data_IF_152935166482
#
_entry.id   IF_152935166482
#
_cell.length_a   1.000
_cell.length_b   1.000
_cell.length_c   1.000
_cell.angle_alpha   90.00
_cell.angle_beta   90.00
_cell.angle_gamma   90.00
#
_symmetry.space_group_name_H-M   'P 1'
#
loop_
_entity.id
_entity.type
_entity.pdbx_description
1 polymer ?
#
# COMPACT_ATOMS: atom_id res chain seq x y z
N UNK A 1 -3.08 14.18 5.94
CA UNK A 1 -1.57 13.41 6.50
C UNK A 1 -2.24 12.59 7.83
N UNK A 2 -2.35 11.45 7.66
CA UNK A 2 -2.46 11.11 8.90
C UNK A 2 -1.18 9.91 9.50
N UNK A 3 -0.67 9.26 8.62
CA UNK A 3 0.20 8.29 9.02
C UNK A 3 1.63 8.16 7.71
N UNK A 4 2.24 8.38 8.07
CA UNK A 4 3.75 7.71 7.19
C UNK A 4 4.52 6.77 7.22
N UNK A 5 4.65 5.63 6.08
CA UNK A 5 4.91 4.64 6.52
C UNK A 5 6.35 4.79 5.21
N UNK A 6 7.78 4.90 6.08
CA UNK A 6 8.81 5.20 4.83
C UNK A 6 8.93 4.34 4.18
N UNK A 7 9.93 4.38 3.37
CA UNK A 7 10.80 3.56 2.47
C UNK A 7 11.66 2.52 3.20
N UNK A 8 11.48 1.51 3.05
CA UNK A 8 11.91 0.42 3.52
C UNK A 8 12.68 -0.12 2.39
N UNK A 9 13.96 -0.54 2.25
CA UNK A 9 14.86 -1.04 1.32
C UNK A 9 14.56 -2.99 1.55
N UNK A 10 14.00 -3.52 1.96
CA UNK A 10 13.38 -4.59 1.83
C UNK A 10 12.65 -4.61 1.15
N UNK A 11 11.01 -3.78 1.57
CA UNK A 11 9.83 -4.04 0.85
C UNK A 11 9.90 -3.19 -0.27
N UNK A 12 11.02 -2.20 -0.53
CA UNK A 12 11.04 -1.82 -1.90
C UNK A 12 9.82 -0.92 -2.31
N UNK A 13 9.03 -0.22 -1.36
CA UNK A 13 8.06 0.77 -1.73
C UNK A 13 7.79 1.40 0.11
N UNK A 14 6.80 2.43 -0.43
CA UNK A 14 6.73 3.26 0.94
C UNK A 14 5.41 3.64 0.74
N UNK A 15 4.57 4.11 1.98
CA UNK A 15 3.00 4.21 1.84
C UNK A 15 2.99 5.89 2.91
N UNK A 16 1.35 6.03 2.78
CA UNK A 16 0.67 7.45 3.26
C UNK A 16 -0.89 6.89 3.85
N UNK A 17 -1.10 6.99 4.83
CA UNK A 17 -2.29 7.18 5.10
C UNK A 17 -2.48 8.42 5.14
N UNK A 18 -4.38 9.25 4.29
CA UNK A 18 -4.08 9.84 4.79
C UNK A 18 -6.42 9.80 5.31
N UNK A 19 -6.71 11.22 5.26
CA UNK A 19 -7.61 11.64 5.52
C UNK A 19 -8.34 12.27 4.18
N UNK A 20 -9.26 11.36 3.28
CA UNK A 20 -10.27 12.24 2.53
C UNK A 20 -11.25 13.76 2.84
N UNK A 21 -10.51 14.95 2.21
CA UNK A 21 -11.29 15.65 2.81
C UNK A 21 -12.30 16.33 2.19
N UNK A 22 -12.31 15.66 0.92
CA UNK A 22 -14.06 16.08 0.26
C UNK A 22 -14.88 14.81 0.28
N UNK A 23 -16.07 15.07 0.58
CA UNK A 23 -17.13 13.70 0.48
C UNK A 23 -17.38 13.19 1.79
N UNK A 24 -17.13 12.05 1.89
CA UNK A 24 -17.37 11.22 2.55
C UNK A 24 -15.73 11.12 3.50
N UNK A 25 -15.79 11.36 5.14
CA UNK A 25 -14.57 11.26 5.16
C UNK A 25 -14.11 9.99 5.68
N UNK A 26 -13.05 9.37 4.53
CA UNK A 26 -12.70 8.11 4.34
C UNK A 26 -11.54 8.15 4.39
N UNK A 27 -10.87 7.26 5.68
CA UNK A 27 -9.51 7.14 5.40
C UNK A 27 -8.82 5.96 3.90
N UNK A 28 -7.80 6.79 3.63
CA UNK A 28 -7.29 5.88 2.70
C UNK A 28 -5.66 5.65 3.02
N UNK A 29 -5.19 4.33 2.34
CA UNK A 29 -3.99 4.30 2.26
C UNK A 29 -3.58 4.16 0.84
N UNK A 30 -2.42 5.05 0.45
CA UNK A 30 -1.71 4.93 -0.55
C UNK A 30 -0.47 4.15 -0.51
N UNK A 31 -0.11 3.37 -1.40
CA UNK A 31 1.53 2.74 -1.52
C UNK A 31 2.15 2.96 -2.87
N UNK A 32 3.45 3.63 -2.99
CA UNK A 32 4.08 3.22 -3.91
C UNK A 32 5.29 2.86 -4.06
N UNK A 33 5.70 1.73 -4.97
CA UNK A 33 6.74 0.65 -5.00
C UNK A 33 7.11 0.50 -6.44
N UNK A 34 8.46 -0.10 -6.27
CA UNK A 34 8.66 -1.51 -7.94
C UNK A 34 7.28 -2.40 -8.00
N UNK A 35 6.89 -2.75 -9.01
CA UNK A 35 6.30 -2.87 -9.89
C UNK A 35 5.90 -4.52 -9.03
N UNK A 36 7.38 -5.02 -8.77
CA UNK A 36 8.11 -6.54 -8.28
C UNK A 36 7.13 -6.46 -7.18
N UNK A 37 7.30 -5.23 -6.40
CA UNK A 37 6.63 -5.16 -5.02
C UNK A 37 5.38 -4.88 -4.72
N UNK A 38 4.80 -4.06 -5.65
CA UNK A 38 3.47 -3.72 -5.48
C UNK A 38 2.30 -4.64 -5.83
N UNK A 39 2.53 -5.22 -6.95
CA UNK A 39 1.80 -6.58 -7.52
C UNK A 39 1.54 -7.67 -6.73
N UNK A 40 2.69 -8.01 -6.02
CA UNK A 40 2.14 -8.87 -5.00
C UNK A 40 1.56 -8.63 -3.93
N UNK A 41 0.94 -7.48 -3.54
CA UNK A 41 0.02 -7.13 -2.52
C UNK A 41 -1.24 -6.41 -2.88
N UNK A 42 -1.48 -6.75 -3.85
CA UNK A 42 -2.81 -6.62 -4.92
C UNK A 42 -3.76 -7.18 -4.06
N UNK A 43 -5.44 -6.83 -3.81
CA UNK A 43 -6.51 -8.25 -3.19
C UNK A 43 -6.78 -9.02 -4.01
N UNK A 44 -6.41 -10.12 -3.80
CA UNK A 44 -7.23 -11.25 -5.01
C UNK A 44 -8.47 -11.34 -5.57
N UNK A 45 -9.36 -10.67 -4.83
CA UNK A 45 -10.58 -10.25 -4.95
C UNK A 45 -10.66 -9.25 -6.25
N UNK A 46 -10.09 -8.24 -6.25
CA UNK A 46 -9.62 -7.30 -7.03
C UNK A 46 -9.10 -7.53 -8.27
N UNK A 47 -7.71 -8.59 -7.96
CA UNK A 47 -6.92 -9.12 -9.15
C UNK A 47 -8.07 -10.51 -10.09
N UNK A 48 -9.25 -11.28 -9.10
CA UNK A 48 -10.14 -11.97 -10.13
C UNK A 48 -11.24 -11.31 -10.37
N UNK A 49 -11.54 -9.60 -10.28
CA UNK A 49 -12.55 -9.19 -11.28
C UNK A 49 -12.55 -8.98 -11.92
N UNK A 50 -13.08 -8.59 -13.25
CA UNK A 50 -13.14 -8.19 -14.39
C UNK A 50 -11.78 -7.38 -14.79
N UNK A 51 -12.87 -5.77 -14.17
CA UNK A 51 -12.02 -4.67 -13.90
C UNK A 51 -10.41 -4.96 -13.26
N UNK A 52 -10.01 -4.90 -12.28
CA UNK A 52 -9.11 -5.39 -11.88
C UNK A 52 -7.91 -6.34 -12.64
N UNK A 53 -8.61 -7.34 -13.38
CA UNK A 53 -7.51 -8.19 -14.35
C UNK A 53 -7.20 -7.35 -15.67
N UNK A 54 -8.14 -6.25 -15.91
CA UNK A 54 -7.91 -5.64 -17.33
C UNK A 54 -6.91 -4.55 -16.76
N UNK A 55 -6.98 -4.01 -15.57
CA UNK A 55 -5.95 -2.61 -15.08
C UNK A 55 -4.55 -3.60 -14.70
N UNK A 56 -4.21 -4.47 -14.32
CA UNK A 56 -3.17 -5.51 -14.25
C UNK A 56 -2.29 -5.81 -15.24
N UNK A 57 -3.98 -5.66 -16.43
CA UNK A 57 -3.01 -6.45 -17.56
C UNK A 57 -2.30 -4.94 -18.94
N UNK A 58 -3.13 -4.18 -18.15
CA UNK A 58 -2.63 -2.78 -19.13
C UNK A 58 -1.75 -2.31 -18.44
N UNK A 59 -1.53 -2.38 -17.35
CA UNK A 59 -0.22 -1.84 -16.35
C UNK A 59 1.03 -2.61 -16.52
N UNK A 60 1.31 -4.05 -16.73
CA UNK A 60 2.19 -4.45 -17.19
C UNK A 60 2.25 -4.37 -18.40
N UNK A 61 1.73 -4.41 -19.49
CA UNK A 61 2.46 -3.88 -20.41
C UNK A 61 2.78 -2.29 -20.76
N UNK A 62 2.28 -1.65 -20.18
CA UNK A 62 2.78 -0.18 -19.59
C UNK A 62 4.45 -0.56 -19.20
N UNK A 63 4.48 -1.11 -18.32
CA UNK A 63 6.20 -1.13 -17.33
C UNK A 63 6.65 -1.74 -18.61
N UNK A 64 6.13 -2.88 -19.06
CA UNK A 64 7.10 -3.34 -20.01
C UNK A 64 8.19 -2.11 -21.31
N UNK A 65 6.70 -1.46 -21.67
CA UNK A 65 7.31 -0.68 -22.60
C UNK A 65 8.25 0.92 -22.04
N UNK A 66 7.93 1.18 -21.04
CA UNK A 66 8.61 2.12 -20.01
C UNK A 66 9.97 1.37 -19.87
N UNK A 67 10.14 0.27 -19.27
CA UNK A 67 11.08 0.00 -19.14
C UNK A 67 12.19 -0.46 -20.52
N UNK A 68 11.65 -0.89 -21.49
CA UNK A 68 12.28 -1.38 -22.84
C UNK A 68 12.13 0.53 -23.50
N UNK A 69 11.99 1.73 -22.61
CA UNK A 69 12.66 3.29 -23.22
C UNK A 69 13.46 3.19 -21.66
N UNK A 70 13.95 2.57 -20.95
CA UNK A 70 14.81 3.33 -19.62
C UNK A 70 14.22 3.98 -18.81
N UNK A 71 13.00 4.29 -18.43
CA UNK A 71 12.09 4.61 -18.00
C UNK A 71 11.91 4.33 -16.17
N UNK A 72 12.29 4.95 -15.48
CA UNK A 72 11.83 4.41 -14.07
C UNK A 72 10.61 4.67 -14.09
N UNK A 73 9.83 3.44 -13.49
CA UNK A 73 8.46 3.21 -13.44
C UNK A 73 8.49 2.92 -11.66
N UNK A 74 7.16 3.48 -11.45
CA UNK A 74 6.50 2.78 -10.02
C UNK A 74 5.70 2.85 -9.96
N UNK A 75 4.56 1.79 -9.37
CA UNK A 75 3.25 1.08 -9.16
C UNK A 75 2.65 1.76 -8.35
N UNK A 76 1.31 2.62 -8.35
CA UNK A 76 0.73 3.55 -7.31
C UNK A 76 -0.36 2.06 -7.02
N UNK A 77 -1.14 2.02 -5.52
CA UNK A 77 -2.14 1.29 -5.16
C UNK A 77 -2.54 1.52 -4.20
N UNK A 78 -3.97 2.01 -4.08
CA UNK A 78 -4.77 2.35 -3.11
C UNK A 78 -6.00 1.09 -2.06
N UNK A 79 -5.96 1.53 -0.96
CA UNK A 79 -7.07 1.14 -0.22
C UNK A 79 -7.94 2.05 0.51
N UNK A 80 -9.18 1.82 0.71
CA UNK A 80 -9.87 2.49 1.77
C UNK A 80 -10.08 1.46 2.98
N UNK A 81 -10.24 2.24 4.30
CA UNK A 81 -10.57 1.47 5.42
C UNK A 81 -11.44 2.54 5.99
N UNK A 82 -12.19 1.73 6.76
CA UNK A 82 -13.39 2.21 7.72
C UNK A 82 -12.29 2.73 8.78
N UNK A 83 -13.76 3.56 9.05
CA UNK A 83 -12.61 4.22 11.09
C UNK A 83 -12.16 3.23 11.73
N UNK A 84 -13.03 2.45 11.83
CA UNK A 84 -12.86 1.45 13.01
C UNK A 84 -11.18 0.44 12.31
N UNK A 85 -11.29 -0.17 10.89
CA UNK A 85 -10.15 -0.51 10.92
C UNK A 85 -8.90 0.22 11.05
N UNK A 86 -8.65 1.66 10.56
CA UNK A 86 -7.98 2.61 11.00
C UNK A 86 -7.45 2.89 12.29
N UNK A 87 -8.93 3.04 13.34
CA UNK A 87 -8.29 3.11 15.24
C UNK A 87 -7.66 1.74 15.30
N UNK A 88 -7.89 0.78 15.01
CA UNK A 88 -7.53 -0.52 15.07
C UNK A 88 -6.15 -0.80 14.76
N UNK A 89 -5.90 -0.75 13.44
CA UNK A 89 -4.38 -0.60 13.26
C UNK A 89 -3.81 0.48 13.56
N UNK A 90 -4.23 1.63 13.93
CA UNK A 90 -3.38 2.42 14.45
C UNK A 90 -3.24 2.38 15.91
N UNK A 91 -4.02 1.88 16.87
CA UNK A 91 -3.52 1.42 18.34
C UNK A 91 -2.42 0.28 18.35
N UNK A 92 -2.71 -0.79 17.33
CA UNK A 92 -1.36 -1.69 17.51
C UNK A 92 -0.07 -1.26 16.99
N UNK A 93 -0.02 -0.60 16.19
CA UNK A 93 1.24 0.82 15.37
C UNK A 93 1.39 1.10 17.00
N UNK A 94 0.74 2.05 17.38
CA UNK A 94 1.48 2.64 18.30
C UNK A 94 2.03 1.63 19.69
N UNK A 95 1.35 0.82 19.86
CA UNK A 95 2.01 0.00 20.73
C UNK A 95 3.69 -0.61 20.10
N UNK A 96 3.53 -1.29 19.03
CA UNK A 96 4.50 -1.31 18.30
C UNK A 96 5.71 -0.80 18.59
N UNK A 97 5.39 1.01 18.39
CA UNK A 97 6.51 2.05 18.63
C UNK A 97 6.40 2.13 20.15
N UNK A 98 6.25 1.87 20.78
CA UNK A 98 6.58 1.88 22.45
C UNK A 98 7.05 0.66 23.04
N UNK A 99 6.98 -0.39 22.78
CA UNK A 99 7.66 -1.86 22.54
C UNK A 99 9.36 -1.85 22.59
N UNK A 100 10.08 -1.60 23.91
CA UNK A 100 11.90 -1.62 24.35
C UNK A 100 12.65 -2.59 23.36
N UNK A 101 11.80 -3.81 23.07
CA UNK A 101 12.46 -5.16 23.21
C UNK A 101 12.32 -5.40 21.41
N UNK A 102 10.99 -5.13 20.53
CA UNK A 102 10.88 -5.85 19.52
C UNK A 102 10.77 -4.37 18.75
N UNK A 103 10.51 -3.88 19.29
CA UNK A 103 10.06 -2.32 17.83
C UNK A 103 9.90 -2.35 16.72
N UNK A 104 11.22 -2.51 16.04
CA UNK A 104 11.38 -2.64 15.01
C UNK A 104 10.84 -3.81 13.94
N UNK A 105 10.62 -4.73 14.59
CA UNK A 105 9.97 -6.07 13.86
C UNK A 105 8.77 -6.12 14.31
N UNK A 106 7.97 -5.44 15.21
CA UNK A 106 6.87 -5.04 15.45
C UNK A 106 6.12 -4.13 14.79
N UNK A 107 7.02 -3.08 14.26
CA UNK A 107 6.24 -1.59 13.16
C UNK A 107 6.00 -2.35 11.89
N UNK A 108 7.64 -3.13 11.63
CA UNK A 108 7.72 -3.68 10.31
C UNK A 108 6.28 -4.95 9.95
N UNK A 109 6.19 -5.43 11.15
CA UNK A 109 4.72 -6.49 10.58
C UNK A 109 3.42 -5.57 10.86
N UNK A 110 3.12 -4.54 12.27
CA UNK A 110 2.25 -4.29 11.73
C UNK A 110 2.18 -2.58 10.46
N UNK A 111 3.31 -2.32 9.69
CA UNK A 111 3.40 -1.92 8.24
C UNK A 111 2.98 -3.14 6.92
N UNK A 112 3.59 -4.14 7.29
CA UNK A 112 3.24 -5.35 6.41
C UNK A 112 1.77 -5.82 6.19
N UNK A 113 1.00 -5.71 7.85
CA UNK A 113 -0.47 -5.96 7.43
C UNK A 113 -1.34 -4.91 6.85
N UNK A 114 -0.30 -3.50 6.89
CA UNK A 114 -1.49 -2.34 6.36
C UNK A 114 -1.13 -2.35 4.93
N UNK A 115 -0.20 -2.42 4.18
CA UNK A 115 -0.12 -2.95 3.01
C UNK A 115 -0.66 -3.35 2.05
N UNK A 116 -1.11 -4.96 2.90
CA UNK A 116 -1.97 -5.85 2.33
C UNK A 116 -3.40 -5.39 1.49
N UNK A 117 -4.18 -5.87 0.18
CA UNK A 117 -5.00 -6.63 -0.24
C UNK A 117 -5.30 -4.83 -0.68
N UNK A 118 -4.44 -4.03 -0.79
CA UNK A 118 -4.61 -2.59 -1.78
C UNK A 118 -5.24 -3.18 -3.67
N UNK A 119 -5.75 -2.35 -4.29
CA UNK A 119 -6.33 -1.63 -5.57
C UNK A 119 -5.26 -1.13 -6.35
N UNK A 120 -4.89 -1.41 -7.39
CA UNK A 120 -3.71 -0.74 -8.06
C UNK A 120 -4.77 0.64 -8.77
N UNK A 121 -4.00 1.55 -8.88
CA UNK A 121 -4.51 2.94 -9.03
C UNK A 121 -4.22 3.39 -10.43
#
# INVERSE_FOLDING_TARGET
LLHTLPFDSDRKRMSVIVQECTGKKRVMLLTKGADATVLPILANEYVASEIGEEEVYKAQEHLSDYAKEGLRTLCLAKKYWSEEDYQTWRALHEEAELDPHHRENLIRDSILKAEKDVELL
#
